data_IF_146971432774
#
_entry.id   IF_146971432774
#
_cell.length_a   1.000
_cell.length_b   1.000
_cell.length_c   1.000
_cell.angle_alpha   90.00
_cell.angle_beta   90.00
_cell.angle_gamma   90.00
#
_symmetry.space_group_name_H-M   'P 1'
#
loop_
_entity.id
_entity.type
_entity.pdbx_description
1 polymer ?
#
# COMPACT_ATOMS: atom_id res chain seq x y z
N UNK A 1 -103.49 23.84 23.57
CA UNK A 1 -102.61 23.90 22.63
C UNK A 1 -101.42 23.74 23.76
N UNK A 2 -100.44 22.81 23.73
CA UNK A 2 -99.11 22.11 24.77
C UNK A 2 -97.72 22.18 23.52
N UNK A 3 -97.11 22.67 23.55
CA UNK A 3 -95.85 22.65 22.57
C UNK A 3 -95.10 21.97 23.53
N UNK A 4 -94.89 20.97 23.58
CA UNK A 4 -93.35 20.40 23.94
C UNK A 4 -92.30 20.11 23.25
N UNK A 5 -91.43 21.32 24.00
CA UNK A 5 -89.81 21.09 23.50
C UNK A 5 -89.37 19.74 23.64
N UNK A 6 -88.75 19.35 22.52
CA UNK A 6 -87.75 18.09 22.71
C UNK A 6 -85.95 18.49 22.43
N UNK A 7 -85.54 18.62 23.46
CA UNK A 7 -84.14 18.88 23.56
C UNK A 7 -83.01 17.51 23.09
N UNK A 8 -82.62 17.99 21.81
CA UNK A 8 -81.18 16.46 21.91
C UNK A 8 -80.08 17.18 22.54
N UNK A 9 -79.66 16.09 22.97
CA UNK A 9 -78.49 16.03 23.38
C UNK A 9 -77.35 15.32 22.54
N UNK A 10 -76.47 15.65 22.14
CA UNK A 10 -75.09 15.90 21.04
C UNK A 10 -74.29 15.18 22.22
N UNK A 11 -74.05 13.44 22.15
CA UNK A 11 -72.93 12.91 22.90
C UNK A 11 -71.89 12.80 21.76
N UNK A 12 -70.87 14.05 21.88
CA UNK A 12 -69.30 13.64 21.22
C UNK A 12 -68.44 12.90 22.02
N UNK A 13 -68.52 11.74 20.71
CA UNK A 13 -67.48 10.83 21.23
C UNK A 13 -66.25 11.58 20.79
N UNK A 14 -65.17 11.70 21.76
CA UNK A 14 -63.90 11.89 21.60
C UNK A 14 -63.07 10.57 21.22
N UNK A 15 -62.87 10.69 20.07
CA UNK A 15 -61.62 9.29 19.55
C UNK A 15 -60.56 9.57 19.98
N UNK A 16 -59.47 9.23 20.39
CA UNK A 16 -58.43 9.14 21.22
C UNK A 16 -57.89 8.76 20.27
N UNK A 17 -57.24 9.11 18.99
CA UNK A 17 -56.20 8.62 18.37
C UNK A 17 -55.04 8.00 18.98
N UNK A 18 -54.60 7.35 19.21
CA UNK A 18 -53.50 6.48 19.67
C UNK A 18 -52.59 6.84 18.43
N UNK A 19 -51.62 7.69 18.54
CA UNK A 19 -50.32 7.75 17.66
C UNK A 19 -49.41 7.05 17.90
N UNK A 20 -49.64 5.45 17.01
CA UNK A 20 -48.31 4.77 16.62
C UNK A 20 -47.02 5.64 17.06
N UNK A 21 -45.94 4.70 17.73
CA UNK A 21 -44.69 5.55 17.55
C UNK A 21 -44.31 5.41 16.19
N UNK A 22 -43.92 6.40 15.87
CA UNK A 22 -43.00 6.48 14.81
C UNK A 22 -41.76 5.52 14.30
N UNK A 23 -42.03 4.61 14.00
CA UNK A 23 -40.48 3.86 14.38
C UNK A 23 -39.52 5.16 13.38
N UNK A 24 -38.73 5.58 14.36
CA UNK A 24 -37.43 6.53 13.58
C UNK A 24 -37.27 5.13 12.97
N UNK A 25 -36.75 6.21 11.84
CA UNK A 25 -35.35 5.88 10.51
C UNK A 25 -34.66 5.55 11.33
N UNK A 26 -34.24 4.24 11.58
CA UNK A 26 -32.73 4.09 11.87
C UNK A 26 -31.78 4.65 11.01
N UNK A 27 -30.84 5.34 11.98
CA UNK A 27 -29.80 5.88 11.70
C UNK A 27 -28.55 4.86 11.51
N UNK A 28 -28.27 5.60 10.16
CA UNK A 28 -27.32 4.35 9.67
C UNK A 28 -25.84 4.60 10.65
N UNK A 29 -25.31 3.34 10.11
CA UNK A 29 -23.61 3.31 11.34
C UNK A 29 -22.90 4.26 10.62
N UNK A 30 -21.67 4.81 11.75
CA UNK A 30 -20.54 5.45 11.55
C UNK A 30 -19.43 5.47 12.56
N UNK A 31 -18.15 4.70 11.76
CA UNK A 31 -17.47 4.01 12.59
C UNK A 31 -15.72 4.81 12.50
N UNK A 32 -14.88 5.19 13.20
CA UNK A 32 -13.46 5.77 12.84
C UNK A 32 -12.95 4.37 12.78
N UNK A 33 -11.84 4.24 11.50
CA UNK A 33 -11.10 3.11 11.32
C UNK A 33 -9.84 3.27 12.27
N UNK A 34 -9.73 4.88 13.01
CA UNK A 34 -8.49 5.34 13.35
C UNK A 34 -8.84 5.00 15.14
N UNK A 35 -10.14 5.25 15.26
CA UNK A 35 -10.49 5.30 16.69
C UNK A 35 -11.43 4.02 17.34
N UNK A 36 -12.45 3.21 16.28
CA UNK A 36 -13.09 2.30 16.71
C UNK A 36 -12.34 1.05 16.02
N UNK A 37 -11.90 0.54 15.70
CA UNK A 37 -10.94 -0.35 14.79
C UNK A 37 -9.83 -0.63 15.44
N UNK A 38 -10.02 -1.74 16.87
CA UNK A 38 -8.86 -2.19 17.95
C UNK A 38 -8.38 -3.16 17.45
N UNK A 39 -6.88 -3.19 17.89
CA UNK A 39 -6.16 -4.41 17.76
C UNK A 39 -6.23 -5.59 18.41
N UNK A 40 -6.03 -6.86 18.32
CA UNK A 40 -5.80 -7.30 16.37
C UNK A 40 -7.19 -7.06 15.48
N UNK A 41 -6.72 -5.90 14.79
CA UNK A 41 -7.95 -5.77 13.64
C UNK A 41 -8.47 -6.75 12.98
N UNK A 42 -9.94 -7.03 13.05
CA UNK A 42 -10.42 -7.80 11.33
C UNK A 42 -10.26 -6.91 10.50
N UNK A 43 -10.39 -7.79 9.64
CA UNK A 43 -10.18 -7.37 8.16
C UNK A 43 -11.67 -6.93 7.74
N UNK A 44 -11.90 -5.73 7.84
CA UNK A 44 -13.05 -5.10 7.10
C UNK A 44 -13.62 -5.30 5.59
N UNK A 45 -14.35 -6.10 5.78
CA UNK A 45 -14.52 -5.90 4.04
C UNK A 45 -15.57 -5.64 3.68
N UNK A 46 -16.33 -5.75 2.28
CA UNK A 46 -17.24 -5.41 1.51
C UNK A 46 -18.08 -6.77 1.56
N UNK A 47 -19.37 -6.48 1.62
CA UNK A 47 -20.55 -7.84 1.62
C UNK A 47 -19.76 -9.25 0.58
N UNK A 48 -19.73 -10.12 0.73
CA UNK A 48 -19.61 -11.54 0.12
C UNK A 48 -20.54 -11.15 -1.34
N UNK A 49 -21.51 -10.90 -1.43
CA UNK A 49 -22.03 -10.81 -2.99
C UNK A 49 -21.76 -9.27 -3.42
N UNK A 50 -20.76 -9.19 -2.90
CA UNK A 50 -19.96 -7.59 -3.95
C UNK A 50 -18.66 -8.08 -4.24
N UNK A 51 -18.00 -9.61 -3.73
CA UNK A 51 -16.61 -9.86 -4.30
C UNK A 51 -15.67 -10.05 -2.69
N UNK A 52 -14.34 -9.36 -3.18
CA UNK A 52 -13.08 -9.71 -2.18
C UNK A 52 -12.57 -8.13 -2.32
N UNK A 53 -12.75 -7.36 -1.59
CA UNK A 53 -12.54 -6.02 -1.38
C UNK A 53 -12.41 -5.23 0.26
N UNK A 54 -11.75 -4.46 0.56
CA UNK A 54 -11.74 -3.56 1.63
C UNK A 54 -13.22 -2.64 1.21
N UNK A 55 -14.01 -2.57 2.37
CA UNK A 55 -14.84 -0.96 2.71
C UNK A 55 -14.11 0.20 2.84
N UNK A 56 -13.76 1.14 1.93
CA UNK A 56 -13.15 1.92 2.21
C UNK A 56 -13.90 3.48 3.32
N UNK A 57 -12.81 4.28 3.93
CA UNK A 57 -13.69 5.02 4.62
C UNK A 57 -14.31 6.32 3.43
N UNK A 58 -15.34 7.05 3.55
CA UNK A 58 -15.73 8.21 2.55
C UNK A 58 -15.36 9.54 3.11
N UNK A 59 -14.18 9.89 3.76
CA UNK A 59 -13.78 10.72 4.29
C UNK A 59 -11.93 10.89 4.70
N UNK A 60 -11.41 11.91 5.09
CA UNK A 60 -9.86 12.14 5.23
C UNK A 60 -9.92 11.77 6.75
N UNK A 61 -10.83 11.54 7.70
CA UNK A 61 -10.46 11.16 9.04
C UNK A 61 -10.88 9.86 9.20
N UNK A 62 -10.76 8.66 8.10
CA UNK A 62 -10.73 7.19 7.79
C UNK A 62 -12.51 6.77 8.55
N UNK A 63 -13.25 7.70 8.10
CA UNK A 63 -14.36 6.95 8.52
C UNK A 63 -15.68 5.90 7.55
N UNK A 64 -15.78 5.32 8.06
CA UNK A 64 -16.57 4.32 7.64
C UNK A 64 -17.75 4.52 7.99
N UNK A 65 -19.14 4.84 6.85
CA UNK A 65 -20.36 4.40 6.90
C UNK A 65 -21.02 3.90 6.15
N UNK A 66 -22.35 3.19 7.25
CA UNK A 66 -23.17 2.20 6.46
C UNK A 66 -24.25 2.57 6.90
N UNK A 67 -25.41 2.20 5.49
CA UNK A 67 -26.89 2.16 5.59
C UNK A 67 -27.50 1.32 6.80
N UNK A 68 -28.85 1.23 7.32
CA UNK A 68 -29.29 0.48 8.38
C UNK A 68 -29.52 -0.66 7.66
N UNK A 69 -29.29 -1.54 8.22
CA UNK A 69 -28.87 -3.04 8.04
C UNK A 69 -27.94 -3.86 6.89
N UNK A 70 -27.03 -2.39 6.27
CA UNK A 70 -26.62 -2.19 5.55
C UNK A 70 -25.07 -3.49 5.84
N UNK A 71 -24.97 -4.68 5.02
CA UNK A 71 -23.98 -5.85 5.26
C UNK A 71 -22.38 -5.64 4.71
N UNK A 72 -21.53 -6.01 5.60
CA UNK A 72 -20.55 -6.45 5.35
C UNK A 72 -19.46 -7.53 6.23
N UNK A 73 -18.67 -7.61 5.86
CA UNK A 73 -17.91 -8.57 6.49
C UNK A 73 -16.57 -8.41 7.42
N UNK A 74 -16.38 -9.29 8.74
CA UNK A 74 -14.89 -9.00 9.49
C UNK A 74 -14.35 -10.45 9.41
N UNK A 75 -13.18 -10.52 9.20
CA UNK A 75 -12.56 -11.47 8.56
C UNK A 75 -10.97 -11.65 9.91
N UNK A 76 -10.77 -12.61 10.19
CA UNK A 76 -9.81 -12.80 11.18
C UNK A 76 -9.01 -13.77 10.88
N UNK A 77 -8.44 -14.26 9.51
CA UNK A 77 -8.07 -15.69 8.92
C UNK A 77 -6.72 -15.53 9.66
N UNK A 78 -6.47 -17.30 9.32
CA UNK A 78 -4.61 -17.58 9.82
C UNK A 78 -5.19 -18.75 10.98
N UNK A 79 -4.12 -19.48 10.80
CA UNK A 79 -4.09 -20.66 11.56
C UNK A 79 -4.36 -20.48 13.71
N UNK A 80 -5.46 -20.75 13.60
CA UNK A 80 -5.73 -20.65 15.18
C UNK A 80 -6.80 -18.97 15.40
N UNK A 81 -6.68 -17.99 14.42
CA UNK A 81 -7.09 -17.28 14.47
C UNK A 81 -9.20 -17.00 14.16
N UNK A 82 -9.40 -15.80 14.98
CA UNK A 82 -10.78 -16.29 15.25
C UNK A 82 -11.30 -14.67 15.49
N UNK A 83 -12.95 -14.23 15.43
CA UNK A 83 -13.54 -13.10 16.10
C UNK A 83 -13.51 -13.49 18.07
N UNK A 84 -12.73 -12.51 18.49
CA UNK A 84 -13.29 -12.89 20.43
C UNK A 84 -14.71 -12.73 20.72
N UNK A 85 -14.99 -13.22 21.20
CA UNK A 85 -16.58 -13.42 21.80
C UNK A 85 -17.45 -13.59 21.15
N UNK A 86 -17.08 -13.60 20.18
CA UNK A 86 -18.50 -13.52 18.82
C UNK A 86 -19.08 -15.53 18.97
N UNK A 87 -20.28 -15.96 19.88
CA UNK A 87 -20.70 -16.73 19.81
C UNK A 87 -19.39 -17.81 20.49
N UNK A 88 -20.14 -19.27 20.37
CA UNK A 88 -19.83 -20.72 21.31
C UNK A 88 -18.62 -20.90 20.22
N UNK A 89 -18.43 -20.81 18.91
CA UNK A 89 -17.90 -21.32 17.57
C UNK A 89 -16.46 -20.15 17.49
N UNK A 90 -15.56 -20.55 17.00
CA UNK A 90 -14.12 -19.95 16.31
C UNK A 90 -14.20 -19.57 14.71
N UNK A 91 -15.05 -18.42 15.12
CA UNK A 91 -15.63 -18.03 13.57
C UNK A 91 -13.88 -17.27 13.05
N UNK A 92 -14.04 -17.40 12.10
CA UNK A 92 -12.87 -16.78 10.91
C UNK A 92 -13.46 -15.40 10.16
N UNK A 93 -14.73 -16.18 9.51
CA UNK A 93 -15.18 -14.98 8.28
C UNK A 93 -16.94 -14.63 8.61
N UNK A 94 -17.30 -13.73 9.07
CA UNK A 94 -18.83 -13.65 9.34
C UNK A 94 -19.46 -12.07 8.94
N UNK A 95 -20.52 -12.27 8.53
CA UNK A 95 -21.75 -10.80 7.84
C UNK A 95 -21.83 -9.95 9.65
N UNK A 96 -21.65 -8.79 9.23
CA UNK A 96 -21.99 -8.30 10.45
C UNK A 96 -22.87 -7.00 9.10
N UNK A 97 -24.03 -6.24 10.28
CA UNK A 97 -24.92 -5.51 10.11
C UNK A 97 -25.10 -4.36 10.73
N UNK A 98 -25.53 -3.21 10.05
CA UNK A 98 -25.30 -1.79 11.06
C UNK A 98 -26.80 -1.90 11.88
N UNK A 99 -26.78 -1.46 13.09
CA UNK A 99 -27.82 -1.76 13.35
C UNK A 99 -28.18 0.15 13.52
N UNK A 100 -27.35 0.75 14.44
CA UNK A 100 -27.13 1.86 14.70
C UNK A 100 -25.76 2.91 15.14
N UNK A 101 -26.17 4.15 14.92
CA UNK A 101 -24.54 4.85 15.67
C UNK A 101 -23.48 4.08 15.42
N UNK A 102 -22.50 3.10 16.53
CA UNK A 102 -21.63 2.05 16.46
C UNK A 102 -21.93 0.85 16.72
N UNK A 103 -23.00 0.32 16.84
CA UNK A 103 -23.62 -1.18 17.26
C UNK A 103 -23.88 -1.41 15.85
N UNK A 104 -23.35 -2.81 15.90
CA UNK A 104 -23.63 -4.03 14.83
C UNK A 104 -24.14 -5.18 15.20
N UNK A 105 -25.02 -5.85 13.96
CA UNK A 105 -25.51 -7.17 14.56
C UNK A 105 -24.14 -8.56 13.82
N UNK A 106 -23.91 -9.20 15.18
CA UNK A 106 -23.47 -10.00 14.45
C UNK A 106 -23.16 -11.20 14.84
N UNK A 107 -23.67 -12.68 14.59
CA UNK A 107 -23.71 -13.67 14.72
C UNK A 107 -25.68 -13.41 15.77
N UNK A 108 -26.18 -12.81 15.11
CA UNK A 108 -27.92 -12.58 16.02
C UNK A 108 -27.18 -11.62 17.11
N UNK A 109 -26.11 -11.27 17.94
CA UNK A 109 -25.90 -10.50 19.07
C UNK A 109 -25.40 -9.40 18.48
N UNK A 110 -26.15 -7.91 19.18
CA UNK A 110 -25.32 -6.75 19.46
C UNK A 110 -23.93 -6.54 19.39
N UNK A 111 -23.24 -6.02 19.12
CA UNK A 111 -21.46 -5.63 19.71
C UNK A 111 -21.19 -4.00 19.46
N UNK A 112 -20.43 -3.29 20.10
CA UNK A 112 -20.31 -2.22 19.50
C UNK A 112 -19.04 -2.54 18.76
N UNK A 113 -18.53 -1.42 17.64
CA UNK A 113 -17.52 -2.16 16.38
C UNK A 113 -16.50 -2.29 17.06
N UNK A 114 -15.49 -1.01 18.43
CA UNK A 114 -14.76 -1.39 19.03
C UNK A 114 -14.69 -2.68 19.67
N UNK A 115 -15.45 -3.74 19.61
CA UNK A 115 -15.36 -4.96 20.85
C UNK A 115 -14.74 -6.20 19.71
N UNK A 116 -15.63 -5.60 18.54
CA UNK A 116 -14.92 -6.64 17.22
C UNK A 116 -13.71 -6.66 17.11
N UNK A 117 -12.65 -7.51 17.89
CA UNK A 117 -11.19 -7.91 17.53
C UNK A 117 -11.06 -9.51 17.33
N UNK A 118 -10.08 -9.81 17.15
CA UNK A 118 -9.27 -10.98 16.40
C UNK A 118 -8.76 -11.45 17.25
N UNK A 119 -8.84 -12.87 17.94
CA UNK A 119 -7.66 -13.44 18.64
C UNK A 119 -6.07 -12.75 18.56
N UNK A 120 -5.94 -12.65 17.31
CA UNK A 120 -4.30 -11.98 16.98
C UNK A 120 -4.44 -11.55 15.67
N UNK A 121 -3.17 -11.14 15.52
CA UNK A 121 -2.95 -9.93 14.01
C UNK A 121 -3.36 -11.21 12.62
N UNK A 122 -4.44 -10.88 11.54
CA UNK A 122 -4.38 -11.63 10.35
C UNK A 122 -2.72 -11.39 9.65
N UNK A 123 -2.29 -12.65 9.68
CA UNK A 123 -1.19 -12.59 8.48
C UNK A 123 -1.19 -12.55 7.27
N UNK A 124 -0.40 -11.57 6.63
CA UNK A 124 -0.29 -11.35 4.79
C UNK A 124 0.55 -12.99 4.49
N UNK A 125 0.47 -13.11 4.19
CA UNK A 125 1.04 -14.00 2.88
C UNK A 125 1.25 -13.96 1.23
N UNK A 126 2.93 -14.15 0.91
CA UNK A 126 3.19 -14.24 -0.46
C UNK A 126 2.30 -15.56 -1.22
N UNK A 127 1.72 -15.42 -2.45
CA UNK A 127 1.76 -16.75 -3.30
C UNK A 127 1.94 -16.56 -4.58
N UNK A 128 1.92 -17.55 -5.30
CA UNK A 128 2.26 -17.37 -6.81
C UNK A 128 1.18 -17.23 -6.84
N UNK A 129 0.69 -16.57 -8.14
CA UNK A 129 -0.39 -16.38 -8.75
C UNK A 129 -0.88 -17.88 -10.03
N UNK A 130 0.24 -18.22 -10.29
CA UNK A 130 0.07 -19.20 -11.86
C UNK A 130 -0.08 -18.40 -12.93
N UNK A 131 0.46 -17.19 -13.17
CA UNK A 131 0.16 -16.29 -14.36
C UNK A 131 1.57 -15.83 -14.69
N UNK A 132 2.01 -15.33 -15.33
CA UNK A 132 3.02 -14.56 -15.77
C UNK A 132 3.50 -12.82 -15.78
N UNK A 133 4.20 -12.35 -15.47
CA UNK A 133 3.76 -10.96 -15.82
C UNK A 133 5.13 -10.94 -16.76
N UNK A 134 5.02 -9.25 -18.11
CA UNK A 134 6.55 -9.45 -18.74
C UNK A 134 6.30 -10.30 -19.40
N UNK A 135 5.83 -11.47 -20.00
CA UNK A 135 5.76 -12.27 -20.89
C UNK A 135 6.29 -13.62 -20.32
N UNK A 136 7.26 -13.37 -19.55
CA UNK A 136 8.00 -14.59 -18.76
C UNK A 136 8.36 -14.52 -17.46
N UNK A 137 8.24 -13.50 -16.69
CA UNK A 137 8.81 -13.56 -15.29
C UNK A 137 7.32 -13.93 -14.50
N UNK A 138 7.33 -14.41 -12.95
CA UNK A 138 6.43 -14.75 -12.12
C UNK A 138 6.01 -13.61 -11.76
N UNK A 139 4.42 -13.68 -11.90
CA UNK A 139 3.88 -12.95 -10.68
C UNK A 139 3.09 -13.52 -9.68
N UNK A 140 3.28 -12.75 -8.56
CA UNK A 140 3.90 -13.32 -7.44
C UNK A 140 2.10 -11.72 -6.76
N UNK A 141 1.26 -12.31 -5.79
CA UNK A 141 0.52 -11.79 -4.75
C UNK A 141 1.12 -11.84 -3.23
N UNK A 142 0.46 -10.50 -2.85
CA UNK A 142 1.15 -10.45 -1.43
C UNK A 142 -0.54 -9.97 -0.57
N UNK A 143 -1.19 -10.73 0.43
CA UNK A 143 -1.99 -10.15 0.39
C UNK A 143 -2.66 -11.04 1.88
N UNK A 144 -4.26 -11.18 1.83
CA UNK A 144 -4.48 -12.06 3.01
C UNK A 144 -5.29 -13.46 2.34
N UNK A 145 -4.99 -14.66 3.20
CA UNK A 145 -5.77 -15.94 2.66
C UNK A 145 -6.74 -16.06 3.31
N UNK A 146 -8.33 -15.76 2.64
CA UNK A 146 -9.48 -15.88 3.04
C UNK A 146 -10.38 -17.32 3.02
N UNK A 147 -9.35 -18.74 2.89
CA UNK A 147 -9.81 -19.59 2.67
C UNK A 147 -10.29 -20.08 1.38
N UNK A 148 -11.11 -19.71 0.81
CA UNK A 148 -11.87 -20.04 -0.36
C UNK A 148 -11.22 -18.79 -1.43
N UNK A 149 -11.29 -17.31 -1.13
CA UNK A 149 -10.93 -16.45 -1.37
C UNK A 149 -9.45 -16.00 -1.40
N UNK A 150 -8.98 -14.77 -1.79
CA UNK A 150 -7.86 -13.72 -1.54
C UNK A 150 -7.97 -12.77 -1.56
N UNK A 151 -7.59 -12.01 -0.64
CA UNK A 151 -7.38 -10.38 -0.55
C UNK A 151 -6.43 -9.97 -1.17
N UNK A 152 -5.72 -9.83 -2.38
CA UNK A 152 -4.67 -8.95 -2.79
C UNK A 152 -4.39 -7.66 -2.27
N UNK A 153 -3.34 -7.46 -1.86
CA UNK A 153 -3.04 -5.94 -1.93
C UNK A 153 -2.12 -5.96 -2.28
N UNK A 154 -1.31 -6.02 -2.72
CA UNK A 154 0.30 -6.40 -4.11
C UNK A 154 0.34 -7.47 -4.81
N UNK A 155 0.20 -6.67 -6.43
CA UNK A 155 0.77 -7.87 -7.78
C UNK A 155 2.31 -7.68 -7.77
N UNK A 156 3.22 -8.45 -7.31
CA UNK A 156 4.85 -8.53 -8.00
C UNK A 156 5.19 -9.20 -9.07
N UNK A 157 5.86 -8.10 -9.84
CA UNK A 157 6.74 -8.92 -10.61
C UNK A 157 7.75 -9.10 -10.79
N UNK A 158 8.18 -10.86 -10.88
CA UNK A 158 9.59 -11.34 -10.23
C UNK A 158 10.11 -11.92 -11.42
N UNK A 159 11.25 -11.47 -11.20
CA UNK A 159 12.39 -12.81 -12.01
C UNK A 159 13.56 -13.77 -10.95
N UNK A 160 12.44 -14.63 -10.83
CA UNK A 160 13.11 -15.65 -10.17
C UNK A 160 14.46 -16.55 -9.93
N UNK A 161 15.24 -15.71 -11.47
CA UNK A 161 16.39 -16.29 -11.35
C UNK A 161 17.56 -15.24 -10.93
N UNK A 162 17.34 -14.13 -10.97
CA UNK A 162 18.42 -12.66 -10.50
C UNK A 162 17.86 -12.19 -9.21
N UNK A 163 16.52 -13.06 -8.71
CA UNK A 163 15.74 -12.39 -7.83
C UNK A 163 15.30 -11.02 -7.48
N UNK A 164 15.26 -10.35 -8.63
CA UNK A 164 15.05 -8.90 -9.13
C UNK A 164 13.06 -8.88 -8.72
N UNK A 165 13.21 -8.27 -8.32
CA UNK A 165 11.41 -7.51 -8.09
C UNK A 165 11.13 -6.21 -9.11
N UNK A 166 10.76 -6.57 -10.68
CA UNK A 166 10.86 -5.66 -11.21
C UNK A 166 9.72 -4.56 -11.28
N UNK A 167 8.68 -4.94 -11.12
CA UNK A 167 7.90 -3.64 -10.12
C UNK A 167 7.03 -4.32 -9.13
N UNK A 168 6.08 -3.84 -8.23
CA UNK A 168 4.96 -4.30 -7.75
C UNK A 168 3.89 -3.02 -8.25
N UNK A 169 2.96 -3.31 -8.37
CA UNK A 169 1.59 -3.24 -8.65
C UNK A 169 0.23 -2.73 -7.29
N UNK A 170 0.51 -1.46 -7.28
CA UNK A 170 -1.35 -1.27 -6.25
C UNK A 170 -2.25 -0.33 -6.58
N UNK A 171 -3.30 -0.63 -6.06
CA UNK A 171 -4.21 0.58 -5.98
C UNK A 171 -4.85 1.07 -5.20
N UNK A 172 -4.29 2.12 -5.30
CA UNK A 172 -4.14 3.58 -4.12
C UNK A 172 -5.52 4.16 -4.09
N UNK A 173 -6.43 3.77 -3.12
CA UNK A 173 -7.71 4.67 -3.36
C UNK A 173 -7.88 6.06 -3.12
N UNK A 174 -9.04 6.81 -3.66
CA UNK A 174 -9.15 8.17 -3.29
C UNK A 174 -9.25 8.36 -1.67
N UNK A 175 -9.67 7.92 -1.34
CA UNK A 175 -9.71 7.21 0.39
C UNK A 175 -8.80 7.50 1.17
N UNK A 176 -7.60 7.17 0.34
CA UNK A 176 -6.20 7.22 0.67
C UNK A 176 -6.01 8.31 1.93
N UNK A 177 -6.39 9.43 2.04
CA UNK A 177 -6.18 10.48 3.03
C UNK A 177 -6.80 10.48 4.37
N UNK A 178 -8.20 8.83 4.43
CA UNK A 178 -8.67 8.51 5.97
C UNK A 178 -7.55 6.90 6.22
N UNK A 179 -6.36 7.14 5.87
CA UNK A 179 -5.56 6.15 5.68
C UNK A 179 -5.43 5.49 7.33
N UNK A 180 -5.13 4.79 8.96
CA UNK A 180 -4.63 4.53 9.62
C UNK A 180 -3.21 5.47 10.32
N UNK A 181 -2.91 6.23 10.89
CA UNK A 181 -1.89 6.88 11.11
C UNK A 181 -1.33 6.48 12.29
N UNK A 182 0.36 6.57 12.29
CA UNK A 182 0.75 6.20 13.69
C UNK A 182 0.85 4.37 13.75
N UNK A 183 0.48 3.65 12.85
CA UNK A 183 0.35 2.20 12.84
C UNK A 183 1.74 2.04 12.60
N UNK A 184 2.08 0.37 13.87
CA UNK A 184 3.21 0.68 14.25
C UNK A 184 4.13 -0.46 12.74
N UNK A 185 5.47 -0.16 12.51
CA UNK A 185 6.41 -1.10 11.93
C UNK A 185 6.18 -2.73 12.07
N UNK A 186 6.57 -3.59 11.55
CA UNK A 186 6.74 -4.78 11.78
C UNK A 186 8.08 -4.71 11.35
N UNK A 187 8.42 -6.51 11.82
CA UNK A 187 9.96 -6.91 11.56
C UNK A 187 9.64 -7.41 9.97
N UNK A 188 10.20 -7.16 9.35
CA UNK A 188 10.28 -7.81 7.60
C UNK A 188 10.41 -9.13 7.23
N UNK A 189 9.60 -9.47 6.52
CA UNK A 189 9.50 -10.86 6.75
C UNK A 189 10.12 -11.77 5.18
N UNK A 190 10.95 -12.37 5.19
CA UNK A 190 11.36 -13.46 3.96
C UNK A 190 10.41 -14.42 3.80
N UNK A 191 9.86 -14.41 2.63
CA UNK A 191 9.43 -15.71 1.17
C UNK A 191 10.47 -16.84 1.11
N UNK A 192 10.10 -17.64 0.82
CA UNK A 192 10.59 -18.72 -0.01
C UNK A 192 11.25 -18.18 -1.30
N UNK A 193 10.96 -17.36 -1.54
CA UNK A 193 11.43 -17.01 -3.18
C UNK A 193 12.85 -16.48 -3.52
N UNK A 194 14.12 -16.54 -2.17
CA UNK A 194 15.12 -15.36 -2.40
C UNK A 194 16.43 -16.78 -2.26
N UNK A 195 16.05 -18.22 -2.71
CA UNK A 195 16.76 -19.13 -3.19
C UNK A 195 18.02 -19.53 -1.47
N UNK A 196 19.21 -19.27 -2.08
CA UNK A 196 20.16 -19.83 -0.64
C UNK A 196 20.41 -18.20 0.16
N UNK A 197 19.69 -17.13 -0.16
CA UNK A 197 20.14 -15.88 0.40
C UNK A 197 19.50 -15.61 1.77
N UNK A 198 19.53 -14.73 2.56
CA UNK A 198 19.41 -14.43 4.04
C UNK A 198 19.42 -13.14 4.08
N UNK A 199 18.13 -12.61 3.46
CA UNK A 199 18.02 -11.07 2.68
C UNK A 199 18.26 -9.97 3.90
N UNK A 200 17.68 -10.45 5.41
CA UNK A 200 17.45 -9.54 6.33
C UNK A 200 19.64 -9.36 6.71
N UNK A 201 20.28 -10.13 6.27
CA UNK A 201 21.39 -10.44 6.72
C UNK A 201 22.81 -8.94 5.85
N UNK A 202 22.00 -8.98 4.90
CA UNK A 202 22.57 -8.29 3.79
C UNK A 202 21.95 -6.58 3.72
N UNK A 203 21.28 -6.68 4.87
CA UNK A 203 20.47 -5.01 4.81
C UNK A 203 21.59 -4.95 6.59
N UNK A 204 22.33 -5.65 7.40
CA UNK A 204 23.40 -5.24 8.15
C UNK A 204 24.17 -3.96 7.45
N UNK A 205 24.67 -3.08 7.65
CA UNK A 205 25.95 -2.22 7.42
C UNK A 205 27.34 -3.14 7.36
N UNK A 206 27.88 -3.51 8.50
CA UNK A 206 28.75 -4.40 8.46
C UNK A 206 28.73 -5.59 6.74
N UNK A 207 27.63 -6.40 6.78
CA UNK A 207 27.86 -7.04 5.61
C UNK A 207 27.79 -5.99 4.27
N UNK A 208 27.35 -4.97 3.86
CA UNK A 208 27.18 -3.91 3.11
C UNK A 208 28.27 -3.36 2.80
N UNK A 209 28.85 -3.21 3.59
CA UNK A 209 31.06 -2.99 3.54
C UNK A 209 31.95 -3.70 3.28
N UNK A 210 31.86 -5.04 3.39
CA UNK A 210 32.04 -6.36 3.33
C UNK A 210 31.87 -6.40 2.15
N UNK A 211 30.74 -6.28 1.37
CA UNK A 211 30.43 -6.55 0.14
C UNK A 211 30.76 -5.93 -0.71
N UNK A 212 30.60 -4.40 -0.60
CA UNK A 212 31.17 -2.90 -1.50
C UNK A 212 32.84 -3.17 -1.10
N UNK A 213 33.41 -3.91 -0.16
CA UNK A 213 35.01 -4.11 -0.04
C UNK A 213 35.64 -5.17 -1.82
N UNK A 214 34.68 -6.38 -1.41
CA UNK A 214 34.48 -7.33 -2.42
C UNK A 214 34.52 -6.98 -3.82
N UNK A 215 33.47 -6.24 -3.82
CA UNK A 215 33.03 -5.81 -5.20
C UNK A 215 34.46 -4.72 -5.89
N UNK A 216 34.78 -3.41 -4.99
CA UNK A 216 35.44 -2.85 -5.60
C UNK A 216 37.41 -2.96 -5.29
N UNK A 217 37.89 -4.29 -4.49
CA UNK A 217 38.75 -4.87 -3.87
C UNK A 217 39.34 -4.18 -3.25
N UNK A 218 39.06 -3.03 -2.72
CA UNK A 218 39.47 -2.42 -1.17
C UNK A 218 38.70 -2.11 -0.18
N UNK A 219 39.08 -2.25 0.73
CA UNK A 219 38.72 -2.02 2.22
C UNK A 219 38.59 -0.73 2.42
N UNK A 220 39.17 0.00 2.25
CA UNK A 220 38.88 1.68 2.55
C UNK A 220 37.31 1.89 1.76
N UNK A 221 37.50 1.60 0.45
CA UNK A 221 36.39 2.00 -0.44
C UNK A 221 35.11 1.58 0.10
N UNK A 222 35.41 0.37 0.56
CA UNK A 222 34.07 -0.19 1.35
C UNK A 222 33.58 0.99 2.70
N UNK A 223 34.66 0.99 3.14
CA UNK A 223 34.28 1.83 4.42
C UNK A 223 33.72 3.37 4.00
N UNK A 224 34.66 3.47 2.72
CA UNK A 224 34.32 5.19 2.55
C UNK A 224 32.65 5.37 2.24
N UNK A 225 32.67 3.97 1.21
CA UNK A 225 31.11 4.24 0.82
C UNK A 225 29.65 3.92 1.64
N UNK A 226 29.67 2.83 2.78
CA UNK A 226 28.87 2.61 3.50
C UNK A 226 29.13 2.96 4.66
N UNK A 227 28.83 3.91 5.16
CA UNK A 227 28.50 4.73 6.95
C UNK A 227 28.27 4.18 7.59
N UNK A 228 28.84 3.80 8.39
CA UNK A 228 28.19 3.48 10.39
C UNK A 228 28.01 4.21 10.82
N UNK A 229 28.13 5.47 10.92
CA UNK A 229 27.29 6.81 11.29
C UNK A 229 26.24 7.63 10.58
N UNK A 230 26.26 7.75 9.57
CA UNK A 230 25.46 8.71 8.69
C UNK A 230 24.42 7.91 7.83
N UNK A 231 23.68 8.18 6.95
CA UNK A 231 23.00 7.86 5.93
C UNK A 231 23.38 7.33 4.99
N UNK A 232 24.38 7.18 4.60
CA UNK A 232 25.36 6.86 3.23
C UNK A 232 25.14 5.18 3.76
N UNK A 233 24.17 4.71 2.90
CA UNK A 233 24.42 2.80 3.05
C UNK A 233 22.47 2.39 2.72
N UNK A 234 22.60 0.87 1.90
CA UNK A 234 21.20 0.55 1.10
C UNK A 234 20.34 0.33 2.34
N UNK A 235 19.22 1.46 2.46
CA UNK A 235 17.99 1.09 3.26
C UNK A 235 17.43 0.02 1.79
N UNK A 236 15.89 -0.69 2.78
CA UNK A 236 14.72 -1.52 2.59
C UNK A 236 14.33 -0.61 1.74
N UNK A 237 14.41 -0.10 0.53
CA UNK A 237 13.54 0.67 0.05
C UNK A 237 12.07 0.25 -0.90
N UNK A 238 11.20 0.60 -0.22
CA UNK A 238 9.68 0.17 -0.12
C UNK A 238 9.55 0.35 -2.09
N UNK A 239 9.12 -0.74 -2.45
CA UNK A 239 8.11 -0.60 -3.82
C UNK A 239 6.96 0.20 -3.50
N UNK A 240 5.98 -0.74 -2.88
CA UNK A 240 4.80 -0.21 -2.17
C UNK A 240 5.23 0.13 -0.97
N UNK A 241 5.04 1.46 -0.81
CA UNK A 241 5.54 2.05 0.48
C UNK A 241 4.30 1.92 1.57
N UNK A 242 4.52 1.47 2.93
CA UNK A 242 3.83 1.42 3.94
C UNK A 242 2.14 2.28 3.58
N UNK A 243 2.39 3.76 3.61
CA UNK A 243 1.49 4.71 3.79
C UNK A 243 0.51 4.49 2.80
N UNK A 244 0.77 4.03 1.32
CA UNK A 244 -0.35 3.64 0.34
C UNK A 244 -1.32 3.12 0.31
N UNK A 245 -1.35 2.40 2.22
CA UNK A 245 -2.53 1.11 2.30
C UNK A 245 -3.66 2.23 3.14
N UNK A 246 -4.75 1.90 3.68
CA UNK A 246 -5.76 2.48 4.31
C UNK A 246 -5.92 2.04 5.70
N UNK A 247 -5.96 0.49 6.00
CA UNK A 247 -5.85 -0.22 6.95
C UNK A 247 -4.42 -0.71 7.05
N UNK A 248 -4.19 -0.80 8.87
CA UNK A 248 -2.87 -1.23 9.58
C UNK A 248 -2.83 -2.64 8.94
N UNK A 249 -3.81 -3.00 8.86
CA UNK A 249 -3.40 -4.78 8.33
C UNK A 249 -2.94 -5.04 7.21
N UNK A 250 -3.21 -4.14 6.02
CA UNK A 250 -2.43 -3.58 4.77
C UNK A 250 -1.24 -3.00 4.97
N UNK A 251 -1.13 -2.41 5.65
CA UNK A 251 0.18 -1.44 5.98
C UNK A 251 1.43 -2.75 6.41
N UNK A 252 0.78 -3.58 7.44
CA UNK A 252 2.12 -4.82 7.71
C UNK A 252 2.29 -5.32 6.63
N UNK A 253 1.03 -5.65 5.85
CA UNK A 253 1.89 -6.36 4.52
C UNK A 253 2.82 -6.08 3.52
N UNK A 254 2.99 -4.65 3.64
CA UNK A 254 4.41 -4.26 2.74
C UNK A 254 5.56 -4.86 3.39
N UNK A 255 5.91 -5.26 4.42
CA UNK A 255 6.75 -5.60 5.07
C UNK A 255 7.67 -6.72 4.48
N UNK A 256 7.18 -7.27 3.11
CA UNK A 256 7.78 -8.13 2.65
C UNK A 256 9.07 -7.90 2.38
N UNK A 257 10.19 -8.76 2.16
CA UNK A 257 11.40 -8.38 0.99
C UNK A 257 11.24 -8.27 -0.33
N UNK A 258 10.49 -9.10 -0.92
CA UNK A 258 9.84 -8.88 -1.99
C UNK A 258 9.62 -8.09 -2.76
N UNK A 259 9.23 -6.99 -1.84
CA UNK A 259 8.25 -5.40 -2.07
C UNK A 259 9.36 -4.49 -1.52
N UNK A 260 10.83 -4.53 -1.55
CA UNK A 260 11.94 -3.94 -1.31
C UNK A 260 12.77 -4.39 -2.28
N UNK A 261 13.65 -3.04 -2.58
CA UNK A 261 14.90 -3.25 -3.33
C UNK A 261 16.33 -2.31 -2.51
N UNK A 262 17.28 -2.57 -2.35
CA UNK A 262 18.55 -1.58 -1.88
C UNK A 262 18.43 -0.20 -2.52
N UNK A 263 17.94 0.89 -1.62
CA UNK A 263 18.18 1.90 -2.22
C UNK A 263 18.82 3.14 -0.67
N UNK A 264 19.69 3.93 -1.69
CA UNK A 264 20.32 4.49 -0.78
C UNK A 264 19.43 5.33 0.12
N UNK A 265 19.43 5.31 1.31
CA UNK A 265 18.77 6.13 2.42
C UNK A 265 18.74 7.66 2.32
N UNK A 266 19.68 7.84 1.72
CA UNK A 266 19.35 9.46 1.73
C UNK A 266 18.49 9.95 0.40
N UNK A 267 18.39 9.18 -0.50
CA UNK A 267 17.46 9.00 -1.55
C UNK A 267 16.26 8.97 -0.96
N UNK A 268 15.96 7.59 -0.42
CA UNK A 268 14.53 7.17 0.30
C UNK A 268 14.05 7.87 1.13
N UNK A 269 14.35 8.81 1.73
CA UNK A 269 14.33 9.38 2.74
C UNK A 269 14.01 10.92 1.95
N UNK A 270 14.69 11.47 1.23
CA UNK A 270 14.34 12.19 0.67
C UNK A 270 14.02 12.80 -0.56
N UNK A 271 13.96 12.56 -1.66
CA UNK A 271 12.94 13.17 -3.25
C UNK A 271 11.89 12.22 -2.79
N UNK A 272 12.15 10.98 -2.97
CA UNK A 272 11.01 9.62 -3.01
C UNK A 272 10.47 9.63 -2.03
N UNK A 273 10.69 9.79 -0.60
CA UNK A 273 9.49 10.14 0.13
C UNK A 273 8.84 11.11 -0.27
N UNK A 274 8.97 12.39 -0.26
CA UNK A 274 8.46 13.67 -1.15
C UNK A 274 7.14 12.96 -2.13
N UNK A 275 7.94 12.22 -3.08
CA UNK A 275 7.10 11.90 -4.49
C UNK A 275 5.86 11.03 -3.79
N UNK A 276 6.32 10.24 -3.01
CA UNK A 276 5.12 8.85 -2.47
C UNK A 276 4.26 9.99 -1.67
N UNK A 277 4.09 11.10 -0.81
CA UNK A 277 3.77 12.08 -0.31
C UNK A 277 2.90 12.81 -0.78
N UNK A 278 3.22 13.10 -2.12
CA UNK A 278 2.86 14.00 -3.23
C UNK A 278 1.16 13.08 -4.03
N UNK A 279 1.48 12.07 -4.11
CA UNK A 279 1.23 10.98 -5.14
C UNK A 279 -0.38 10.76 -3.96
N UNK A 280 0.16 10.54 -2.95
CA UNK A 280 -1.01 10.13 -1.77
C UNK A 280 -2.36 11.27 -1.86
N UNK A 281 -1.20 12.90 -1.46
CA UNK A 281 -2.44 13.91 -1.57
C UNK A 281 -3.23 13.98 -2.83
N UNK A 282 -2.43 13.97 -4.05
CA UNK A 282 -2.81 14.00 -5.57
C UNK A 282 -3.94 13.05 -5.28
N UNK A 283 -4.03 11.60 -5.22
CA UNK A 283 -4.96 11.29 -4.87
C UNK A 283 -6.22 11.14 -4.51
N UNK A 284 -6.31 11.97 -2.85
CA UNK A 284 -6.67 11.92 -2.41
C UNK A 284 -7.65 13.41 -2.49
N UNK A 285 -6.96 14.87 -2.96
CA UNK A 285 -7.94 16.05 -3.20
C UNK A 285 -8.37 15.70 -4.36
N UNK A 286 -8.04 14.98 -5.68
CA UNK A 286 -8.30 14.98 -7.10
C UNK A 286 -9.46 13.84 -6.82
N UNK A 287 -9.93 12.99 -5.94
CA UNK A 287 -10.69 12.10 -5.76
C UNK A 287 -10.65 11.14 -6.64
N UNK A 288 -9.08 10.72 -7.03
CA UNK A 288 -8.87 9.58 -7.89
C UNK A 288 -8.66 8.01 -7.29
N UNK A 289 -8.92 7.35 -7.96
CA UNK A 289 -8.64 5.67 -7.88
C UNK A 289 -7.37 5.99 -8.82
N UNK A 290 -6.27 5.78 -8.40
CA UNK A 290 -5.16 5.11 -9.03
C UNK A 290 -4.48 3.93 -8.96
N UNK A 291 -3.78 3.24 -10.02
CA UNK A 291 -3.05 2.42 -9.91
C UNK A 291 -1.49 2.69 -10.03
N UNK A 292 -1.24 2.10 -9.36
CA UNK A 292 0.78 2.67 -9.17
C UNK A 292 1.26 1.73 -9.32
N UNK A 293 2.33 1.58 -9.87
CA UNK A 293 3.39 1.02 -10.33
C UNK A 293 4.46 1.23 -9.51
N UNK A 294 5.32 0.60 -9.32
CA UNK A 294 6.58 1.03 -8.32
C UNK A 294 7.76 -0.08 -8.98
N UNK A 295 9.13 0.25 -9.54
CA UNK A 295 10.02 -0.91 -9.74
C UNK A 295 11.30 -0.22 -9.62
N UNK A 296 12.22 -0.68 -10.78
CA UNK A 296 13.24 -0.90 -10.43
C UNK A 296 14.16 -0.88 -12.15
N UNK A 297 15.28 -0.45 -12.45
CA UNK A 297 16.00 -0.49 -13.39
C UNK A 297 17.41 -0.42 -13.83
N UNK A 298 18.13 -0.92 -14.37
CA UNK A 298 19.60 -0.90 -14.43
C UNK A 298 20.51 -1.86 -13.31
N UNK A 299 22.04 -1.07 -12.80
CA UNK A 299 22.85 -1.86 -12.21
C UNK A 299 23.86 -0.73 -11.66
N UNK A 300 23.47 -0.06 -10.64
CA UNK A 300 24.11 0.51 -9.97
C UNK A 300 25.68 0.95 -10.04
N UNK A 301 26.17 1.38 -9.98
CA UNK A 301 27.98 1.25 -9.94
C UNK A 301 28.64 2.36 -9.43
N UNK A 302 29.81 1.99 -8.83
CA UNK A 302 30.46 2.78 -7.80
C UNK A 302 31.89 2.71 -8.24
N UNK A 303 32.91 3.82 -8.20
CA UNK A 303 34.21 3.18 -9.42
C UNK A 303 35.09 3.20 -7.90
N UNK A 304 36.23 2.29 -8.78
CA UNK A 304 37.16 1.57 -7.90
C UNK A 304 38.08 2.49 -7.69
N UNK A 305 39.44 2.37 -6.93
CA UNK A 305 40.69 2.98 -6.48
C UNK A 305 40.81 3.99 -8.08
N UNK A 306 40.61 2.65 -9.10
CA UNK A 306 41.16 3.29 -10.69
C UNK A 306 40.09 4.03 -11.28
N UNK A 307 39.24 4.74 -10.86
CA UNK A 307 38.19 5.52 -11.40
C UNK A 307 37.37 4.40 -12.03
N UNK A 308 37.24 3.17 -11.92
CA UNK A 308 36.78 2.01 -13.34
C UNK A 308 35.12 1.73 -12.03
N UNK A 309 34.21 2.17 -12.99
CA UNK A 309 32.89 2.09 -12.36
C UNK A 309 32.71 0.19 -12.17
N UNK A 310 32.15 -0.27 -11.51
CA UNK A 310 31.83 -1.45 -10.72
C UNK A 310 30.58 -1.56 -10.41
N UNK A 311 30.06 -2.63 -11.71
CA UNK A 311 28.42 -2.94 -11.00
C UNK A 311 28.07 -3.56 -9.49
N UNK A 312 27.12 -2.82 -8.90
CA UNK A 312 27.02 -3.39 -7.24
C UNK A 312 25.73 -4.59 -7.21
N UNK A 313 26.13 -5.74 -6.32
CA UNK A 313 25.31 -6.52 -6.23
C UNK A 313 25.10 -6.71 -4.38
N UNK A 314 24.02 -7.19 -3.82
CA UNK A 314 24.07 -6.59 -2.56
C UNK A 314 24.49 -7.98 -2.01
N UNK A 315 24.79 -9.02 -2.53
CA UNK A 315 25.62 -10.42 -2.64
C UNK A 315 26.68 -10.41 -3.78
N UNK A 316 27.90 -10.71 -2.62
CA UNK A 316 28.99 -10.76 -3.38
C UNK A 316 30.13 -12.11 -2.50
N UNK A 317 30.51 -13.11 -3.08
CA UNK A 317 31.75 -13.78 -2.21
C UNK A 317 32.43 -14.36 -3.60
N UNK A 318 33.50 -14.16 -3.23
CA UNK A 318 34.77 -14.47 -4.57
C UNK A 318 34.33 -14.08 -5.67
N UNK A 319 34.05 -14.23 -6.66
CA UNK A 319 33.10 -14.59 -7.79
C UNK A 319 31.58 -14.31 -8.49
N UNK A 320 31.40 -14.78 -7.31
CA UNK A 320 29.63 -14.62 -7.69
C UNK A 320 29.48 -13.80 -6.53
N UNK A 321 28.33 -13.29 -7.88
CA UNK A 321 27.10 -11.86 -7.18
C UNK A 321 26.06 -12.21 -7.80
N UNK A 322 25.14 -12.13 -7.45
CA UNK A 322 23.95 -11.81 -6.76
C UNK A 322 23.07 -10.85 -6.33
N UNK A 323 21.63 -10.33 -6.45
CA UNK A 323 20.66 -9.49 -6.14
C UNK A 323 21.12 -7.91 -6.59
N UNK A 324 20.99 -7.63 -8.01
CA UNK A 324 21.68 -6.40 -8.21
C UNK A 324 21.20 -5.20 -7.73
N UNK A 325 22.11 -4.15 -7.49
CA UNK A 325 21.04 -3.40 -6.74
C UNK A 325 21.06 -2.24 -7.75
N UNK A 326 19.62 -1.57 -7.71
CA UNK A 326 19.31 -0.61 -9.00
C UNK A 326 20.01 0.42 -9.13
N UNK A 327 20.20 0.81 -10.47
CA UNK A 327 20.73 2.50 -10.72
C UNK A 327 19.59 2.95 -10.87
N UNK A 328 18.23 2.66 -11.16
CA UNK A 328 17.18 3.66 -11.10
C UNK A 328 15.71 3.07 -10.14
N UNK A 329 14.88 3.72 -9.58
CA UNK A 329 14.06 3.76 -9.05
C UNK A 329 13.23 4.13 -10.05
N UNK A 330 11.69 3.77 -10.39
CA UNK A 330 10.69 4.13 -11.26
C UNK A 330 9.33 3.96 -10.81
N UNK A 331 8.17 4.97 -11.08
CA UNK A 331 6.91 5.10 -10.23
C UNK A 331 6.39 5.49 -11.16
N UNK A 332 4.96 4.61 -11.89
CA UNK A 332 4.00 5.18 -12.64
C UNK A 332 2.65 5.26 -11.80
N UNK A 333 2.06 6.72 -11.55
CA UNK A 333 0.85 7.06 -11.13
C UNK A 333 -0.20 7.08 -12.60
N UNK A 334 -1.04 6.08 -12.77
CA UNK A 334 -1.93 5.95 -13.91
C UNK A 334 -3.39 5.95 -13.17
N UNK A 335 -4.03 6.89 -13.83
CA UNK A 335 -5.66 7.06 -13.84
C UNK A 335 -6.17 6.12 -15.17
N UNK A 336 -7.21 4.68 -14.41
CA UNK A 336 -7.24 3.54 -15.25
C UNK A 336 -8.59 4.47 -16.07
N UNK A 337 -9.01 5.92 -15.35
CA UNK A 337 -10.68 6.09 -16.04
C UNK A 337 -10.32 7.18 -17.21
N UNK A 338 -9.69 7.65 -16.88
CA UNK A 338 -9.22 8.59 -18.05
C UNK A 338 -7.65 8.62 -18.58
N UNK A 339 -7.04 7.59 -18.45
CA UNK A 339 -5.92 6.91 -19.28
C UNK A 339 -5.13 7.80 -19.44
N UNK A 340 -4.60 8.46 -18.53
CA UNK A 340 -3.56 9.51 -18.08
C UNK A 340 -2.62 9.40 -17.42
N UNK A 341 -1.67 9.21 -17.49
CA UNK A 341 -0.35 8.36 -16.51
C UNK A 341 0.85 9.61 -16.43
N UNK A 342 1.78 9.72 -15.01
CA UNK A 342 3.34 10.21 -15.29
C UNK A 342 3.67 9.35 -14.90
N UNK A 343 5.25 8.48 -15.38
CA UNK A 343 6.48 8.28 -14.91
C UNK A 343 7.39 8.95 -13.94
N UNK A 344 7.60 8.46 -12.93
CA UNK A 344 8.48 9.34 -12.52
C UNK A 344 9.72 8.59 -12.33
N UNK A 345 11.07 9.11 -11.65
CA UNK A 345 12.30 8.49 -12.00
C UNK A 345 13.18 9.28 -10.95
N UNK A 346 13.79 8.34 -10.05
CA UNK A 346 15.03 8.72 -8.99
C UNK A 346 16.29 7.96 -9.24
N UNK A 347 16.95 8.56 -9.41
CA UNK A 347 18.56 7.74 -9.86
C UNK A 347 18.88 7.48 -7.99
N UNK A 348 19.37 5.87 -8.28
CA UNK A 348 19.84 5.36 -7.25
C UNK A 348 21.56 5.42 -6.84
N UNK A 349 21.93 6.93 -6.89
CA UNK A 349 23.15 7.26 -6.65
C UNK A 349 23.52 8.45 -5.93
N UNK A 350 24.21 8.48 -4.60
CA UNK A 350 24.27 9.43 -4.09
C UNK A 350 25.44 9.97 -3.87
N UNK A 351 26.51 9.51 -4.50
CA UNK A 351 27.83 9.85 -5.08
C UNK A 351 27.95 10.42 -6.17
N UNK A 352 27.09 10.91 -6.79
CA UNK A 352 27.09 12.08 -8.21
C UNK A 352 27.48 13.06 -7.64
N UNK A 353 28.29 13.47 -8.60
CA UNK A 353 28.88 14.97 -8.11
C UNK A 353 28.43 16.38 -9.18
N UNK A 354 27.88 15.69 -10.24
CA UNK A 354 27.44 16.23 -11.46
C UNK A 354 25.70 16.09 -12.15
N UNK A 355 25.34 16.80 -12.66
CA UNK A 355 24.62 16.55 -13.36
C UNK A 355 25.03 15.97 -15.32
N UNK A 356 24.77 15.30 -15.04
CA UNK A 356 25.37 14.71 -16.39
C UNK A 356 24.20 13.88 -17.28
N UNK A 357 23.97 13.69 -18.82
CA UNK A 357 22.99 13.10 -19.16
C UNK A 357 22.55 11.97 -19.40
N UNK A 358 24.01 11.49 -18.78
CA UNK A 358 23.42 9.64 -18.38
C UNK A 358 23.16 9.58 -17.49
N UNK A 359 21.95 10.44 -16.76
CA UNK A 359 21.07 10.05 -15.45
C UNK A 359 19.89 10.78 -15.90
N UNK A 360 19.84 11.44 -17.21
CA UNK A 360 18.09 11.54 -17.63
C UNK A 360 18.41 10.08 -18.43
N UNK A 361 17.05 9.35 -18.68
CA UNK A 361 16.72 8.38 -19.02
C UNK A 361 15.44 8.60 -20.14
N UNK A 362 14.60 9.90 -19.67
CA UNK A 362 13.94 10.10 -20.71
C UNK A 362 13.67 11.81 -20.60
N UNK A 363 12.95 12.20 -21.42
CA UNK A 363 12.61 14.04 -21.70
C UNK A 363 12.09 14.33 -19.69
N UNK A 364 12.45 15.11 -19.27
CA UNK A 364 11.89 15.75 -18.15
C UNK A 364 10.76 16.54 -18.48
N UNK A 365 9.91 15.90 -18.18
CA UNK A 365 8.64 16.56 -18.20
C UNK A 365 7.99 17.44 -16.23
N UNK A 366 9.15 17.08 -15.18
CA UNK A 366 8.53 17.89 -14.08
C UNK A 366 7.71 19.45 -13.88
N UNK A 367 8.04 19.91 -14.67
CA UNK A 367 7.62 21.35 -14.81
C UNK A 367 5.89 21.20 -15.25
N UNK A 368 5.77 20.40 -16.23
CA UNK A 368 3.95 19.97 -16.28
C UNK A 368 3.47 19.46 -15.37
N UNK A 369 3.39 19.23 -14.03
CA UNK A 369 3.38 18.43 -12.97
C UNK A 369 3.31 19.61 -11.37
N UNK A 370 2.47 20.24 -11.16
CA UNK A 370 2.08 21.37 -10.40
C UNK A 370 1.72 20.86 -8.95
N UNK A 371 1.71 19.54 -8.56
CA UNK A 371 1.65 18.65 -7.49
C UNK A 371 2.95 18.27 -6.72
N UNK A 372 4.15 18.56 -7.64
CA UNK A 372 5.05 17.59 -6.55
C UNK A 372 5.87 19.31 -5.74
N UNK A 373 6.25 18.88 -4.45
CA UNK A 373 6.83 19.48 -3.63
C UNK A 373 8.57 18.83 -3.28
N UNK A 374 8.40 17.94 -4.76
CA UNK A 374 10.36 17.78 -4.32
C UNK A 374 11.46 18.63 -4.67
N UNK A 375 12.75 18.55 -4.57
CA UNK A 375 13.49 19.00 -4.79
C UNK A 375 13.99 18.37 -5.55
N UNK A 376 13.96 18.32 -7.15
CA UNK A 376 14.74 17.29 -7.63
C UNK A 376 16.04 17.42 -8.17
N UNK A 377 16.52 18.26 -8.14
CA UNK A 377 18.08 18.66 -8.44
C UNK A 377 18.69 19.21 -6.95
N UNK A 378 18.68 18.39 -6.08
CA UNK A 378 19.54 18.13 -5.16
C UNK A 378 19.71 16.61 -5.07
N UNK A 379 20.84 16.58 -5.27
CA UNK A 379 21.87 15.50 -5.56
C UNK A 379 21.75 14.96 -4.17
N UNK A 380 21.75 14.99 -2.50
CA UNK A 380 21.78 14.82 -1.50
C UNK A 380 20.50 14.03 -1.42
N UNK A 381 19.23 14.40 -1.66
CA UNK A 381 17.55 13.84 -1.72
C UNK A 381 17.71 13.39 -2.54
N UNK A 382 18.70 12.79 -3.77
CA UNK A 382 18.40 11.99 -4.71
C UNK A 382 17.95 12.59 -5.95
N UNK A 383 18.89 12.53 -7.03
CA UNK A 383 18.03 13.31 -8.11
C UNK A 383 16.70 12.78 -8.81
N UNK A 384 15.86 13.44 -9.06
CA UNK A 384 14.72 12.96 -9.76
C UNK A 384 13.64 13.93 -10.80
N UNK A 385 13.30 12.78 -11.71
CA UNK A 385 12.87 14.20 -12.70
C UNK A 385 11.40 13.19 -12.91
N UNK A 386 10.74 13.81 -14.07
CA UNK A 386 8.70 12.98 -14.04
C UNK A 386 9.42 12.82 -15.83
N UNK A 387 8.32 11.42 -16.72
CA UNK A 387 8.68 11.46 -17.74
C UNK A 387 7.56 11.44 -18.51
N UNK A 388 6.65 11.47 -19.75
CA UNK A 388 6.02 10.59 -20.54
C UNK A 388 6.37 9.14 -20.31
N UNK A 389 5.23 8.02 -19.93
CA UNK A 389 5.77 6.56 -19.80
C UNK A 389 6.13 6.36 -21.28
N UNK A 390 5.46 6.72 -22.25
CA UNK A 390 6.10 5.86 -23.53
C UNK A 390 7.19 6.14 -24.09
N UNK A 391 7.61 7.39 -23.23
CA UNK A 391 9.21 7.60 -23.40
C UNK A 391 10.42 7.35 -22.64
N UNK A 392 9.79 7.29 -21.05
CA UNK A 392 10.87 6.17 -20.45
C UNK A 392 10.34 4.58 -21.39
N UNK A 393 9.47 4.16 -21.43
CA UNK A 393 8.95 2.90 -22.09
C UNK A 393 10.36 2.05 -23.26
N UNK A 394 10.92 3.34 -24.05
CA UNK A 394 11.57 2.99 -24.79
C UNK A 394 13.13 2.50 -23.79
N UNK A 395 13.62 3.05 -23.12
CA UNK A 395 14.50 2.57 -22.14
C UNK A 395 14.36 1.33 -21.35
N UNK A 396 13.28 1.54 -20.35
CA UNK A 396 13.09 0.42 -19.39
C UNK A 396 11.86 -0.56 -20.23
N UNK A 397 12.58 -1.71 -20.66
CA UNK A 397 11.71 -2.57 -21.21
C UNK A 397 10.47 -3.06 -20.09
N UNK A 398 10.77 -3.53 -18.88
CA UNK A 398 10.28 -3.86 -17.84
C UNK A 398 9.18 -3.20 -17.17
N UNK A 399 9.12 -1.55 -17.89
CA UNK A 399 7.21 -1.11 -17.77
C UNK A 399 6.12 -2.36 -18.10
N UNK A 400 4.78 -1.67 -17.30
CA UNK A 400 3.92 -2.51 -17.70
C UNK A 400 3.54 -1.92 -18.92
N UNK A 401 2.49 -3.02 -19.63
CA UNK A 401 2.05 -2.35 -20.96
C UNK A 401 0.96 -1.56 -20.43
N UNK A 402 0.49 -0.03 -20.33
CA UNK A 402 -0.45 0.65 -20.32
C UNK A 402 -0.96 1.44 -21.29
N UNK A 403 -2.10 1.20 -21.60
CA UNK A 403 -3.00 2.19 -22.97
C UNK A 403 -3.19 3.72 -21.92
N UNK A 404 -2.15 4.36 -22.62
CA UNK A 404 -1.87 6.37 -22.03
C UNK A 404 -2.54 7.07 -23.22
N UNK A 405 -3.20 7.84 -22.46
CA UNK A 405 -3.63 9.08 -23.63
C UNK A 405 -3.01 10.40 -23.13
N UNK A 406 -2.05 10.34 -22.70
CA UNK A 406 -1.40 11.75 -21.51
C UNK A 406 -0.88 11.42 -20.77
N UNK A 407 -0.12 12.77 -20.14
CA UNK A 407 0.44 13.16 -18.70
C UNK A 407 -0.90 13.69 -17.50
N UNK A 408 -0.50 12.90 -16.90
CA UNK A 408 -1.60 12.93 -15.06
C UNK A 408 -1.04 13.73 -14.65
N UNK A 409 -1.44 15.15 -14.29
CA UNK A 409 -0.73 16.92 -13.94
C UNK A 409 -2.01 16.51 -13.15
#
# INVERSE_FOLDING_TARGET
>A
MTFRLIVFVAIAIASSAHALPTRSASSGCSVSINEDLNEPQPLVLVAKNLGVGYRWPVDTTGTLKFAANEEFRLVCSGNGNYLMDVGDNKIQDIAAYCVRDKTFLVNSVEYEFADLVCKKTVPSVVRKTGKTCLNSYTQLEIGFDLGKDFLGTMDVCRDQNTFVTYYVKVNLPKSIGGFQSGYPRPSWSQSDFWGPYTINDLYYRPVQKSTVSVILKSEDLGQTYISSTTNYYFARGHLAPKADFVYGSAQRSTFWYINAAPQWQTFNGGNWMYLESDVRKYASSSQLDLEIFTGVHGIATLPDEKSIRRELYFYASGKERALPIPKFFWKIVYDPISRKGTAFVGVNDVYVTELTDDRFICEDVSGEIPWLSWQPASIQKGISYACAIDDLRRVVPTLPKLDVAGILS
#
